data_IF_262352539623
#
_entry.id   IF_262352539623
#
_cell.length_a   1.000
_cell.length_b   1.000
_cell.length_c   1.000
_cell.angle_alpha   90.00
_cell.angle_beta   90.00
_cell.angle_gamma   90.00
#
_symmetry.space_group_name_H-M   'P 1'
#
loop_
_entity.id
_entity.type
_entity.pdbx_description
1 polymer ?
#
# COMPACT_ATOMS: atom_id res chain seq x y z
N UNK A 1 -22.69 -19.70 -3.69
CA UNK A 1 -22.55 -18.74 -3.51
C UNK A 1 -21.40 -18.56 -3.33
N UNK A 2 -21.12 -18.48 -3.40
CA UNK A 2 -20.21 -17.59 -2.87
C UNK A 2 -19.46 -16.83 -2.79
N UNK A 3 -19.35 -17.11 -3.67
CA UNK A 3 -19.22 -15.72 -2.52
C UNK A 3 -17.75 -15.75 -2.14
N UNK A 4 -17.29 -16.26 -1.33
CA UNK A 4 -16.47 -16.01 -0.81
C UNK A 4 -15.22 -15.38 -1.60
N UNK A 5 -15.23 -15.24 -2.90
CA UNK A 5 -14.19 -14.57 -3.33
C UNK A 5 -14.43 -13.58 -4.19
N UNK A 6 -15.68 -13.09 -3.41
CA UNK A 6 -16.19 -11.69 -3.49
C UNK A 6 -15.82 -10.48 -2.76
N UNK A 7 -14.88 -9.80 -2.86
CA UNK A 7 -14.86 -8.43 -2.14
C UNK A 7 -15.51 -6.91 -2.17
N UNK A 8 -16.45 -7.26 -3.13
CA UNK A 8 -17.49 -5.97 -3.10
C UNK A 8 -17.87 -5.94 -1.52
N UNK A 9 -17.49 -4.76 -1.56
CA UNK A 9 -18.21 -4.48 0.08
C UNK A 9 -19.86 -4.37 -0.35
N UNK A 10 -20.57 -4.13 0.88
CA UNK A 10 -21.98 -4.13 0.59
C UNK A 10 -22.75 -2.84 0.52
N UNK A 11 -22.06 -1.82 0.07
CA UNK A 11 -21.85 -0.33 -0.77
C UNK A 11 -21.80 -0.51 -2.11
N UNK A 12 -21.56 -1.96 -2.28
CA UNK A 12 -21.31 -1.92 -3.80
C UNK A 12 -19.87 -1.29 -4.08
N UNK A 13 -19.32 -0.89 -3.54
CA UNK A 13 -17.93 -0.40 -3.43
C UNK A 13 -16.45 -1.94 -3.98
N UNK A 14 -15.93 -1.58 -4.68
CA UNK A 14 -14.80 -2.64 -4.69
C UNK A 14 -13.37 -2.45 -3.31
N UNK A 15 -13.25 -3.52 -3.13
CA UNK A 15 -12.01 -3.20 -1.56
C UNK A 15 -10.64 -3.04 -2.80
N UNK A 16 -10.25 -1.84 -2.47
CA UNK A 16 -8.71 -2.14 -3.15
C UNK A 16 -7.49 -1.84 -1.98
N UNK A 17 -7.00 -2.00 -1.90
CA UNK A 17 -5.71 -2.50 -1.39
C UNK A 17 -4.36 -1.65 -1.76
N UNK A 18 -3.37 -0.37 -1.13
CA UNK A 18 -2.21 -0.27 -1.22
C UNK A 18 -0.67 -0.45 -0.23
N UNK A 19 0.06 -0.62 -0.84
CA UNK A 19 0.98 -1.30 -0.33
C UNK A 19 2.18 -0.04 -0.77
N UNK A 20 2.96 0.51 0.25
CA UNK A 20 3.69 1.41 0.38
C UNK A 20 5.34 0.94 0.48
N UNK A 21 6.45 1.04 -0.42
CA UNK A 21 7.69 1.07 -0.05
C UNK A 21 7.52 2.11 0.98
N UNK A 22 9.23 2.26 1.91
CA UNK A 22 9.13 3.70 2.50
C UNK A 22 10.15 4.42 2.10
N UNK A 23 11.31 4.31 1.89
CA UNK A 23 12.73 4.65 1.84
C UNK A 23 12.70 5.17 -0.05
N UNK A 24 12.34 6.66 -0.27
CA UNK A 24 12.68 6.74 -1.55
C UNK A 24 11.01 7.13 -2.15
N UNK A 25 10.11 7.02 -0.92
CA UNK A 25 8.93 6.34 -1.10
C UNK A 25 7.87 7.71 -0.14
N UNK A 26 8.06 7.70 0.52
CA UNK A 26 7.44 8.28 1.84
C UNK A 26 8.25 9.05 2.32
N UNK A 27 8.05 10.14 3.22
CA UNK A 27 8.15 11.62 3.14
C UNK A 27 9.12 11.27 4.26
N UNK A 28 9.02 10.01 5.34
CA UNK A 28 9.73 9.95 6.52
C UNK A 28 10.80 8.88 6.30
N UNK A 29 10.93 8.37 4.83
CA UNK A 29 11.98 7.58 4.36
C UNK A 29 13.14 8.17 4.45
N UNK A 30 14.43 7.56 3.80
CA UNK A 30 15.23 8.01 3.65
C UNK A 30 15.89 7.39 2.44
N UNK A 31 16.46 7.64 1.23
CA UNK A 31 15.74 9.09 1.60
C UNK A 31 14.41 9.51 1.76
N UNK A 32 14.13 10.68 1.88
CA UNK A 32 12.43 10.82 1.95
C UNK A 32 12.10 10.60 0.26
N UNK A 33 10.33 10.14 0.28
CA UNK A 33 9.54 10.44 -1.08
C UNK A 33 8.80 11.30 -0.98
N UNK A 34 7.93 11.51 -2.34
CA UNK A 34 6.80 12.48 -2.17
C UNK A 34 5.37 12.41 -1.62
N UNK A 35 5.21 10.98 -1.48
CA UNK A 35 4.00 10.07 -0.25
C UNK A 35 4.10 11.09 1.06
N UNK A 36 2.94 11.79 1.30
CA UNK A 36 3.16 12.47 2.49
C UNK A 36 2.22 12.03 3.36
N UNK A 37 2.38 11.33 4.70
CA UNK A 37 1.82 10.83 5.78
C UNK A 37 0.30 11.22 5.56
N UNK A 38 0.16 12.61 5.24
CA UNK A 38 -0.65 13.53 4.88
C UNK A 38 -1.79 12.32 3.98
N UNK A 39 -1.10 12.28 2.91
CA UNK A 39 -2.14 11.61 2.24
C UNK A 39 -2.60 9.65 2.05
N UNK A 40 -1.56 9.45 2.89
CA UNK A 40 -1.71 7.93 3.46
C UNK A 40 -2.86 8.38 4.37
N UNK A 41 -2.64 8.77 5.12
CA UNK A 41 -4.00 8.90 6.16
C UNK A 41 -5.37 9.70 5.74
N UNK A 42 -5.54 10.29 4.02
CA UNK A 42 -6.79 11.14 3.44
C UNK A 42 -6.92 9.25 2.63
N UNK A 43 -5.90 8.64 2.16
CA UNK A 43 -6.39 7.35 1.33
C UNK A 43 -7.01 6.25 2.09
N UNK A 44 -6.14 6.08 3.87
CA UNK A 44 -7.27 4.93 4.30
C UNK A 44 -8.60 5.74 5.19
N UNK A 45 -8.77 6.94 5.44
CA UNK A 45 -9.56 7.13 5.61
C UNK A 45 -10.77 7.48 4.32
N UNK A 46 -10.36 6.97 3.41
CA UNK A 46 -11.51 6.99 1.75
C UNK A 46 -11.37 5.26 2.33
N UNK A 47 -11.00 4.78 2.91
CA UNK A 47 -11.66 3.53 3.10
C UNK A 47 -10.63 2.22 2.32
N UNK A 48 -9.40 2.79 2.21
CA UNK A 48 -8.79 1.72 1.29
C UNK A 48 -7.89 0.81 2.24
N UNK A 49 -7.30 -0.03 1.85
CA UNK A 49 -6.61 -1.06 2.57
C UNK A 49 -5.46 -0.58 2.98
N UNK A 50 -3.85 -0.70 3.55
CA UNK A 50 -3.00 0.31 3.36
C UNK A 50 -2.01 -0.40 4.41
N UNK A 51 -0.55 -0.60 4.14
CA UNK A 51 -0.05 -1.21 4.90
C UNK A 51 2.08 -0.93 3.99
N UNK A 52 2.61 -1.21 4.54
CA UNK A 52 4.14 -1.14 3.53
C UNK A 52 4.66 -2.59 3.74
N UNK A 53 5.89 -2.27 2.27
CA UNK A 53 6.31 -3.57 2.07
C UNK A 53 8.01 -2.81 1.62
N UNK A 54 8.92 -3.20 2.51
CA UNK A 54 10.11 -2.01 2.46
C UNK A 54 11.02 -3.48 2.59
N UNK A 55 12.58 -3.08 2.57
CA UNK A 55 13.59 -3.70 2.87
C UNK A 55 13.40 -3.33 4.59
N UNK A 56 13.40 -2.31 5.38
CA UNK A 56 13.24 -2.35 6.60
C UNK A 56 12.79 -3.44 7.36
N UNK A 57 13.27 -4.03 8.19
CA UNK A 57 12.37 -5.02 9.17
C UNK A 57 11.32 -4.52 9.95
N UNK A 58 10.53 -5.46 9.78
CA UNK A 58 9.30 -5.69 10.47
C UNK A 58 8.91 -4.41 11.48
N UNK A 59 9.57 -4.83 12.68
CA UNK A 59 9.40 -4.09 13.62
C UNK A 59 9.66 -2.56 13.45
N UNK A 60 10.88 -2.14 12.57
CA UNK A 60 10.79 -0.72 12.22
C UNK A 60 9.40 -0.13 11.38
N UNK A 61 8.86 -1.17 10.45
CA UNK A 61 8.02 -0.64 9.50
C UNK A 61 6.83 -0.99 10.79
N UNK A 62 6.42 -1.45 11.66
CA UNK A 62 5.51 -1.07 12.57
C UNK A 62 5.66 0.04 13.32
N UNK A 63 6.96 0.22 13.88
CA UNK A 63 7.49 1.50 14.79
C UNK A 63 6.91 3.44 14.27
N UNK A 64 7.43 3.03 12.42
CA UNK A 64 7.20 4.37 11.78
C UNK A 64 5.78 4.29 11.75
N UNK A 65 4.60 3.54 11.23
CA UNK A 65 3.39 3.45 11.55
C UNK A 65 2.39 4.21 12.88
N UNK A 66 3.26 3.59 13.75
CA UNK A 66 2.71 4.08 15.06
C UNK A 66 3.15 5.33 15.75
N UNK A 67 4.37 5.58 15.61
CA UNK A 67 4.76 6.80 15.42
C UNK A 67 3.79 8.04 14.94
N UNK A 68 3.46 7.38 13.54
CA UNK A 68 3.12 8.56 12.78
C UNK A 68 1.69 8.45 13.14
N UNK A 69 0.97 7.55 13.84
CA UNK A 69 -0.63 7.47 14.67
C UNK A 69 -1.57 6.80 13.60
N UNK A 70 -0.89 6.08 12.52
CA UNK A 70 -1.58 5.60 11.47
C UNK A 70 -1.82 3.82 11.63
N UNK A 71 -2.96 3.18 11.74
CA UNK A 71 -3.08 1.53 11.73
C UNK A 71 -2.96 1.33 10.52
N UNK A 72 -2.43 0.41 9.99
CA UNK A 72 -1.97 -0.47 8.92
C UNK A 72 -2.38 -2.26 8.99
N UNK A 73 -3.15 -2.51 7.94
CA UNK A 73 -3.44 -4.00 7.60
C UNK A 73 -2.15 -4.31 7.48
N UNK A 74 -1.31 -4.24 6.81
CA UNK A 74 0.11 -5.42 7.06
C UNK A 74 1.78 -4.58 7.39
N UNK A 75 2.63 -5.11 7.56
CA UNK A 75 3.80 -4.28 7.56
C UNK A 75 4.82 -6.28 6.68
N UNK A 76 5.44 -5.72 5.43
CA UNK A 76 6.14 -6.91 5.30
C UNK A 76 7.16 -5.87 4.58
N UNK A 77 8.27 -7.51 4.35
CA UNK A 77 9.38 -7.57 4.02
C UNK A 77 9.00 -7.63 2.23
N UNK A 78 10.12 -7.04 1.07
CA UNK A 78 9.66 -7.15 -0.04
C UNK A 78 9.62 -8.36 -0.87
N UNK A 79 10.45 -9.23 -0.41
CA UNK A 79 10.41 -10.41 -0.89
C UNK A 79 9.25 -11.38 -0.55
N UNK A 80 8.41 -10.56 0.28
CA UNK A 80 7.16 -11.46 1.39
C UNK A 80 5.80 -10.63 0.66
N UNK A 81 5.62 -9.88 -0.20
CA UNK A 81 4.61 -9.52 -0.62
C UNK A 81 3.32 -10.27 -1.17
N UNK A 82 4.07 -11.43 -1.42
CA UNK A 82 2.71 -12.18 -2.27
C UNK A 82 1.65 -12.37 -1.19
N UNK A 83 2.47 -12.72 -0.01
CA UNK A 83 1.31 -13.25 1.29
C UNK A 83 0.74 -12.26 1.40
N UNK A 84 0.57 -11.01 1.40
CA UNK A 84 -0.46 -9.85 1.46
C UNK A 84 -1.67 -10.28 0.68
N UNK A 85 -1.27 -10.85 -0.81
CA UNK A 85 -2.70 -10.86 -1.45
C UNK A 85 -3.43 -12.32 -0.75
N UNK A 86 -2.54 -13.22 -0.03
CA UNK A 86 -3.08 -14.66 0.43
C UNK A 86 -4.06 -14.36 1.72
N UNK A 87 -3.46 -13.44 2.56
CA UNK A 87 -3.90 -13.14 3.65
C UNK A 87 -5.08 -11.92 3.67
N UNK A 88 -4.99 -10.98 2.75
CA UNK A 88 -6.13 -9.96 2.83
C UNK A 88 -6.17 -10.36 2.04
N UNK A 89 -8.26 -10.32 1.69
CA UNK A 89 -8.93 -10.09 0.39
C UNK A 89 -9.21 -9.15 0.02
N UNK A 90 -8.98 -8.54 -1.05
CA UNK A 90 -9.24 -7.58 -1.96
C UNK A 90 -9.48 -7.93 -3.82
N UNK A 91 -10.28 -6.59 -4.34
CA UNK A 91 -10.20 -6.47 -5.56
C UNK A 91 -9.06 -6.44 -6.03
N UNK A 92 -8.23 -5.41 -6.05
CA UNK A 92 -7.28 -4.52 -6.61
C UNK A 92 -6.10 -4.77 -5.57
N UNK A 93 -4.78 -4.84 -5.70
CA UNK A 93 -3.80 -4.93 -5.18
C UNK A 93 -2.54 -3.93 -6.15
N UNK A 94 -2.30 -2.68 -4.84
CA UNK A 94 -1.08 -1.75 -5.81
C UNK A 94 0.13 -1.62 -5.25
N UNK A 95 1.21 -1.40 -5.13
CA UNK A 95 2.22 -1.20 -4.78
C UNK A 95 2.76 0.09 -5.22
N UNK A 96 3.44 1.20 -4.60
CA UNK A 96 3.90 1.91 -4.88
C UNK A 96 5.46 2.17 -4.26
N UNK A 97 6.22 2.19 -5.07
CA UNK A 97 8.25 1.88 -4.75
C UNK A 97 8.89 2.91 -5.81
N UNK A 98 10.24 2.82 -5.72
CA UNK A 98 10.74 3.92 -6.04
C UNK A 98 12.02 3.33 -7.05
N UNK A 99 11.70 2.02 -6.75
CA UNK A 99 13.10 1.09 -7.13
C UNK A 99 12.52 -0.44 -8.08
N UNK A 100 13.47 -0.80 -8.74
CA UNK A 100 13.62 -2.20 -9.94
C UNK A 100 13.08 -3.38 -9.08
N UNK A 101 13.38 -3.04 -7.50
CA UNK A 101 13.01 -4.35 -6.61
C UNK A 101 11.54 -3.85 -6.65
N UNK A 102 11.04 -3.00 -6.37
CA UNK A 102 9.55 -2.81 -5.89
C UNK A 102 8.85 -2.88 -6.90
N UNK A 103 9.13 -3.03 -8.34
CA UNK A 103 8.39 -3.42 -9.47
C UNK A 103 8.63 -4.44 -9.77
N UNK A 104 9.60 -5.20 -9.12
CA UNK A 104 9.63 -6.70 -9.68
C UNK A 104 9.33 -7.19 -8.70
N UNK A 105 9.16 -6.88 -7.01
CA UNK A 105 8.22 -7.76 -5.75
C UNK A 105 6.86 -7.47 -6.53
N UNK A 106 6.40 -6.27 -7.14
CA UNK A 106 4.85 -6.24 -7.08
C UNK A 106 4.74 -6.89 -8.21
N UNK A 107 5.43 -7.40 -9.88
CA UNK A 107 4.66 -8.19 -10.85
C UNK A 107 5.00 -9.64 -10.32
N UNK A 108 5.53 -10.16 -9.20
CA UNK A 108 5.87 -11.53 -8.97
C UNK A 108 4.59 -11.81 -8.02
N UNK A 109 4.29 -10.72 -7.19
CA UNK A 109 3.21 -10.65 -6.46
C UNK A 109 2.04 -10.90 -7.17
N UNK A 110 1.96 -10.49 -8.16
CA UNK A 110 0.35 -9.87 -9.18
C UNK A 110 -0.50 -8.50 -8.58
N UNK A 111 0.41 -7.77 -7.92
CA UNK A 111 -0.07 -6.32 -7.78
C UNK A 111 0.40 -5.44 -8.91
N UNK A 112 -0.64 -4.15 -9.03
CA UNK A 112 -0.54 -3.35 -10.12
C UNK A 112 1.00 -1.96 -9.22
N UNK A 113 2.07 -2.09 -9.93
CA UNK A 113 3.22 -1.23 -9.71
C UNK A 113 2.35 0.26 -9.69
N UNK A 114 3.30 0.50 -8.81
CA UNK A 114 3.07 2.31 -9.23
C UNK A 114 4.43 2.99 -8.88
N UNK A 115 4.84 3.33 -9.98
CA UNK A 115 6.63 4.21 -9.73
C UNK A 115 6.03 5.14 -9.07
N UNK A 116 7.03 5.83 -8.03
CA UNK A 116 7.15 6.98 -7.18
C UNK A 116 7.30 8.32 -8.46
N UNK A 117 6.06 8.72 -8.35
CA UNK A 117 6.53 9.76 -9.30
C UNK A 117 5.23 10.52 -9.60
N UNK A 118 5.63 11.68 -10.05
CA UNK A 118 4.39 12.81 -10.21
C UNK A 118 2.76 12.31 -10.21
N UNK A 119 3.28 11.72 -11.09
CA UNK A 119 1.84 10.76 -11.60
C UNK A 119 0.80 10.14 -10.56
N UNK A 120 1.71 8.98 -9.83
CA UNK A 120 0.73 8.73 -8.26
C UNK A 120 0.52 9.74 -7.47
N UNK A 121 1.13 10.15 -7.15
CA UNK A 121 1.11 11.41 -6.59
C UNK A 121 -0.49 12.53 -6.58
N UNK A 122 -0.70 12.45 -7.65
CA UNK A 122 -2.34 13.02 -8.32
C UNK A 122 -2.92 11.80 -8.69
N UNK A 123 -2.13 10.70 -8.77
CA UNK A 123 -3.28 9.73 -9.06
C UNK A 123 -3.93 9.10 -7.18
N UNK A 124 -3.17 9.00 -6.20
CA UNK A 124 -3.33 9.40 -4.82
C UNK A 124 -4.56 10.37 -4.11
N UNK A 125 -3.96 11.59 -4.94
CA UNK A 125 -4.58 12.76 -4.29
C UNK A 125 -5.86 12.77 -5.03
N UNK A 126 -6.58 11.84 -6.09
CA UNK A 126 -7.43 12.33 -7.25
C UNK A 126 -8.75 11.33 -6.44
N UNK A 127 -8.06 10.21 -5.08
CA UNK A 127 -8.69 9.08 -5.16
C UNK A 127 -9.96 9.25 -4.08
N UNK A 128 -11.05 8.63 -4.58
CA UNK A 128 -12.78 8.78 -3.86
C UNK A 128 -13.10 8.28 -3.09
N UNK A 129 -13.96 8.11 -2.18
CA UNK A 129 -14.26 7.52 -0.81
C UNK A 129 -14.48 6.06 -1.91
N UNK A 130 -14.51 4.49 -1.02
CA UNK A 130 -14.33 3.27 -1.30
C UNK A 130 -15.69 2.88 -0.77
#
# INVERSE_FOLDING_TARGET
>A
MILATQHTRMDGYLTKLISFDIDGTLEIGDPPGGITMEMVRRVKGLGYLIGSCSDRTVSEQRRIWRDNGIKVEFTVLKHRLEEVKEQIPADEYYHVGDTEADRRASLQAGFNFLPMDDAVIRFLNGLTPQ
#
